data_IF_909756092957
#
_entry.id   IF_909756092957
#
_cell.length_a   1.000
_cell.length_b   1.000
_cell.length_c   1.000
_cell.angle_alpha   90.00
_cell.angle_beta   90.00
_cell.angle_gamma   90.00
#
_symmetry.space_group_name_H-M   'P 1'
#
loop_
_entity.id
_entity.type
_entity.pdbx_description
1 polymer ?
#
# COMPACT_ATOMS: atom_id res chain seq x y z
N UNK A 1 -6.99 -8.87 -5.84
CA UNK A 1 -5.94 -9.71 -6.45
C UNK A 1 -5.29 -10.01 -7.98
N UNK A 2 -6.36 -9.02 -8.57
CA UNK A 2 -5.65 -9.32 -10.22
C UNK A 2 -4.71 -8.53 -10.45
N UNK A 3 -4.75 -7.13 -9.99
CA UNK A 3 -3.85 -6.13 -10.49
C UNK A 3 -2.41 -6.81 -9.55
N UNK A 4 -1.97 -7.54 -9.46
CA UNK A 4 -0.45 -7.94 -8.75
C UNK A 4 0.04 -8.69 -10.01
N UNK A 5 -1.01 -9.66 -10.42
CA UNK A 5 -0.33 -10.92 -11.56
C UNK A 5 -0.05 -9.86 -13.00
N UNK A 6 -0.87 -9.16 -13.17
CA UNK A 6 -0.71 -8.15 -14.17
C UNK A 6 0.44 -7.79 -14.16
N UNK A 7 1.39 -6.94 -13.16
CA UNK A 7 2.62 -6.56 -12.97
C UNK A 7 3.66 -7.35 -12.82
N UNK A 8 3.58 -8.32 -12.39
CA UNK A 8 4.68 -9.68 -12.37
C UNK A 8 4.91 -9.67 -14.01
N UNK A 9 3.47 -10.43 -14.54
CA UNK A 9 3.72 -10.59 -16.21
C UNK A 9 4.76 -9.31 -17.38
N UNK A 10 4.13 -8.14 -16.62
CA UNK A 10 4.73 -7.01 -17.27
C UNK A 10 6.17 -7.04 -16.94
N UNK A 11 6.85 -7.44 -15.43
CA UNK A 11 8.04 -6.74 -15.48
C UNK A 11 8.92 -8.09 -15.73
N UNK A 12 8.09 -9.69 -15.98
CA UNK A 12 8.96 -10.84 -16.83
C UNK A 12 9.33 -10.30 -17.97
N UNK A 13 8.67 -9.53 -19.01
CA UNK A 13 8.48 -9.28 -20.36
C UNK A 13 9.68 -8.56 -20.57
N UNK A 14 9.72 -7.53 -19.42
CA UNK A 14 10.31 -6.22 -19.97
C UNK A 14 11.96 -6.38 -19.93
N UNK A 15 12.49 -7.54 -18.94
CA UNK A 15 13.43 -8.48 -18.31
C UNK A 15 13.97 -9.88 -19.38
N UNK A 16 13.14 -10.12 -20.29
CA UNK A 16 13.54 -10.85 -21.10
C UNK A 16 13.74 -10.47 -22.18
N UNK A 17 13.47 -9.03 -22.62
CA UNK A 17 13.44 -8.24 -23.85
C UNK A 17 14.99 -7.31 -23.63
N UNK A 18 15.35 -6.85 -22.89
CA UNK A 18 16.73 -6.36 -22.15
C UNK A 18 17.86 -7.32 -22.43
N UNK A 19 17.86 -8.31 -22.12
CA UNK A 19 18.89 -9.45 -21.99
C UNK A 19 19.47 -9.69 -23.52
N UNK A 20 18.35 -9.77 -24.31
CA UNK A 20 18.63 -10.13 -26.33
C UNK A 20 19.10 -8.82 -26.22
N UNK A 21 18.73 -7.67 -25.89
CA UNK A 21 20.05 -6.64 -26.72
C UNK A 21 21.17 -5.97 -26.55
N UNK A 22 21.81 -6.44 -25.24
CA UNK A 22 22.32 -5.74 -24.48
C UNK A 22 23.63 -7.00 -25.01
N UNK A 23 23.69 -8.36 -25.22
CA UNK A 23 24.39 -9.33 -25.68
C UNK A 23 25.38 -9.70 -26.95
N UNK A 24 24.32 -8.77 -27.89
CA UNK A 24 24.91 -8.77 -29.49
C UNK A 24 25.64 -7.41 -29.83
N UNK A 25 25.42 -6.48 -29.21
CA UNK A 25 25.69 -5.13 -29.35
C UNK A 25 27.21 -4.79 -28.66
N UNK A 26 27.35 -5.93 -27.38
CA UNK A 26 28.77 -5.59 -26.28
C UNK A 26 30.27 -6.18 -27.14
N UNK A 27 29.87 -7.53 -28.04
CA UNK A 27 30.36 -8.53 -28.03
C UNK A 27 31.63 -8.00 -29.17
N UNK A 28 30.60 -6.96 -30.10
CA UNK A 28 31.56 -6.72 -31.63
C UNK A 28 31.71 -5.01 -31.24
N UNK A 29 31.85 -4.55 -29.89
CA UNK A 29 32.69 -3.59 -29.79
C UNK A 29 34.00 -3.44 -29.01
N UNK A 30 33.68 -4.80 -28.23
CA UNK A 30 34.87 -5.37 -27.11
C UNK A 30 36.22 -5.65 -28.13
N UNK A 31 35.92 -6.33 -29.21
CA UNK A 31 36.60 -7.00 -30.35
C UNK A 31 37.49 -5.91 -30.98
N UNK A 32 36.87 -4.81 -30.94
CA UNK A 32 37.66 -3.82 -32.11
C UNK A 32 38.57 -2.69 -31.24
N UNK A 33 38.48 -2.52 -29.88
CA UNK A 33 39.37 -2.04 -28.80
C UNK A 33 40.53 -2.71 -28.77
N UNK A 34 40.68 -3.82 -28.61
CA UNK A 34 42.08 -4.87 -28.48
C UNK A 34 42.69 -5.04 -29.83
N UNK A 35 42.67 -4.55 -31.12
CA UNK A 35 43.39 -4.72 -32.13
C UNK A 35 44.35 -3.14 -31.95
N UNK A 36 44.43 -2.34 -31.24
CA UNK A 36 44.93 -0.96 -31.67
C UNK A 36 46.20 -0.93 -30.32
N UNK A 37 46.34 -2.17 -29.72
CA UNK A 37 47.13 -1.88 -28.28
C UNK A 37 48.53 -2.60 -28.23
N UNK A 38 48.65 -3.55 -29.89
CA UNK A 38 49.23 -5.01 -29.74
C UNK A 38 50.32 -4.32 -31.13
N UNK A 39 50.64 -3.34 -31.94
CA UNK A 39 51.46 -2.61 -32.72
C UNK A 39 52.82 -2.14 -32.25
N UNK A 40 52.74 -2.20 -30.36
CA UNK A 40 54.19 -1.50 -30.12
C UNK A 40 55.00 -2.35 -30.00
N UNK A 41 55.15 -3.79 -29.75
CA UNK A 41 55.97 -4.74 -29.41
C UNK A 41 56.47 -5.51 -30.73
N UNK A 42 56.72 -4.84 -31.55
CA UNK A 42 57.86 -6.26 -32.74
C UNK A 42 58.89 -5.23 -33.24
N UNK A 43 59.50 -3.87 -32.43
CA UNK A 43 61.08 -3.73 -32.66
C UNK A 43 61.76 -4.12 -31.81
N UNK A 44 61.83 -5.29 -30.70
CA UNK A 44 62.81 -5.22 -29.83
C UNK A 44 63.66 -6.59 -29.37
N UNK A 45 62.96 -7.56 -30.37
CA UNK A 45 63.80 -8.86 -30.87
C UNK A 45 65.12 -9.48 -31.96
N UNK A 46 65.04 -8.44 -32.69
CA UNK A 46 66.44 -8.38 -33.49
C UNK A 46 67.36 -7.38 -33.47
N UNK A 47 67.95 -8.17 -32.05
CA UNK A 47 69.71 -8.06 -31.44
C UNK A 47 69.78 -9.08 -30.86
N UNK A 48 71.25 -9.86 -31.39
CA UNK A 48 72.16 -10.77 -31.00
C UNK A 48 71.01 -11.95 -31.42
N UNK A 49 72.01 -12.50 -32.35
CA UNK A 49 72.39 -13.89 -32.42
C UNK A 49 73.00 -14.40 -33.87
N UNK A 50 74.27 -13.76 -33.74
CA UNK A 50 75.21 -14.24 -34.49
C UNK A 50 75.95 -15.37 -33.90
N UNK A 51 75.66 -16.49 -34.33
CA UNK A 51 76.85 -18.07 -34.17
C UNK A 51 76.33 -18.46 -35.11
N UNK A 52 77.26 -19.43 -35.85
CA UNK A 52 76.74 -20.29 -36.92
C UNK A 52 77.05 -21.61 -36.19
N UNK A 53 76.41 -22.64 -36.85
CA UNK A 53 76.42 -24.53 -37.15
C UNK A 53 75.61 -25.05 -36.11
N UNK A 54 74.62 -24.46 -35.02
CA UNK A 54 73.90 -25.54 -34.50
C UNK A 54 72.64 -25.41 -34.64
N UNK A 55 72.52 -24.07 -35.62
CA UNK A 55 70.54 -23.77 -35.56
C UNK A 55 69.82 -24.51 -36.71
N UNK A 56 70.56 -25.53 -37.74
CA UNK A 56 69.45 -26.57 -38.04
C UNK A 56 68.87 -27.66 -37.78
N UNK A 57 69.57 -28.21 -36.29
CA UNK A 57 69.50 -28.80 -35.27
C UNK A 57 68.41 -28.25 -34.58
N UNK A 58 68.50 -26.81 -33.56
CA UNK A 58 67.90 -26.11 -32.74
C UNK A 58 66.29 -26.10 -33.21
N UNK A 59 66.55 -25.71 -34.64
CA UNK A 59 65.26 -25.13 -35.96
C UNK A 59 64.59 -26.32 -36.36
N UNK A 60 64.94 -27.60 -36.25
CA UNK A 60 64.13 -28.84 -36.66
C UNK A 60 64.10 -29.38 -35.31
N UNK A 61 64.59 -29.18 -34.30
CA UNK A 61 64.02 -29.46 -32.88
C UNK A 61 63.05 -28.94 -32.42
N UNK A 62 62.23 -27.56 -32.88
CA UNK A 62 61.66 -26.54 -32.63
C UNK A 62 60.47 -26.38 -33.21
N UNK A 63 61.30 -27.00 -34.79
CA UNK A 63 59.79 -27.59 -35.63
C UNK A 63 59.30 -28.54 -35.30
N UNK A 64 59.82 -29.71 -34.92
CA UNK A 64 59.45 -30.99 -34.15
C UNK A 64 58.92 -30.77 -32.88
N UNK A 65 58.76 -29.76 -32.08
CA UNK A 65 57.86 -29.47 -31.33
C UNK A 65 56.70 -28.92 -31.39
N UNK A 66 56.67 -27.74 -32.85
CA UNK A 66 55.29 -27.32 -33.24
C UNK A 66 54.65 -27.82 -33.78
N UNK A 67 55.62 -29.50 -35.02
CA UNK A 67 54.46 -30.20 -35.70
C UNK A 67 53.74 -30.97 -34.89
N UNK A 68 52.50 -31.16 -35.26
CA UNK A 68 51.69 -31.44 -34.50
C UNK A 68 51.62 -33.05 -35.08
N UNK A 69 52.46 -33.25 -36.49
CA UNK A 69 52.59 -34.51 -36.90
C UNK A 69 54.19 -34.50 -37.48
N UNK A 70 54.85 -35.92 -37.17
CA UNK A 70 56.36 -36.35 -37.64
C UNK A 70 55.83 -36.75 -39.69
N UNK A 71 56.41 -35.35 -40.05
CA UNK A 71 56.46 -35.95 -41.82
C UNK A 71 56.92 -37.01 -42.06
N UNK A 72 57.80 -37.61 -41.40
CA UNK A 72 58.82 -38.80 -41.76
C UNK A 72 58.49 -39.76 -41.64
N UNK A 73 57.92 -39.95 -40.53
CA UNK A 73 57.38 -41.66 -39.35
C UNK A 73 56.17 -41.76 -40.34
N UNK A 74 55.02 -40.40 -40.35
CA UNK A 74 53.88 -40.75 -41.49
C UNK A 74 54.37 -41.13 -42.99
N UNK A 75 55.44 -40.68 -43.53
CA UNK A 75 56.39 -40.75 -45.22
C UNK A 75 56.56 -42.32 -45.01
N UNK A 76 57.23 -42.73 -43.81
CA UNK A 76 57.48 -44.33 -43.86
C UNK A 76 56.64 -45.28 -43.79
N UNK A 77 55.44 -44.58 -42.90
CA UNK A 77 54.08 -45.28 -42.48
C UNK A 77 52.90 -45.71 -44.01
N UNK A 78 53.56 -44.83 -44.87
CA UNK A 78 52.42 -44.72 -46.49
C UNK A 78 53.44 -45.50 -47.08
N UNK A 79 54.69 -45.37 -47.23
CA UNK A 79 55.77 -46.64 -47.92
C UNK A 79 55.73 -47.53 -47.55
N UNK A 80 55.64 -48.15 -46.34
CA UNK A 80 55.11 -49.43 -45.59
C UNK A 80 53.56 -50.01 -46.17
N UNK A 81 52.75 -49.19 -46.45
CA UNK A 81 51.90 -49.86 -46.47
C UNK A 81 51.48 -49.67 -48.15
N UNK A 82 52.87 -49.36 -48.61
CA UNK A 82 52.94 -50.10 -50.32
C UNK A 82 52.84 -48.40 -51.31
N UNK A 83 53.00 -47.26 -50.79
CA UNK A 83 52.83 -46.13 -51.38
C UNK A 83 54.03 -46.09 -52.54
N UNK A 84 54.16 -45.38 -53.76
CA UNK A 84 55.72 -45.01 -53.84
C UNK A 84 56.18 -43.44 -52.90
N UNK A 85 57.44 -43.83 -52.48
CA UNK A 85 58.40 -42.66 -51.65
C UNK A 85 57.83 -40.86 -52.71
N UNK A 86 57.66 -40.65 -54.16
CA UNK A 86 57.21 -39.53 -54.62
C UNK A 86 55.57 -39.12 -54.06
N UNK A 87 54.90 -40.17 -53.55
CA UNK A 87 53.20 -39.69 -53.82
C UNK A 87 52.92 -40.03 -52.18
N UNK A 88 53.84 -40.34 -51.07
CA UNK A 88 53.71 -40.65 -49.35
C UNK A 88 54.26 -39.00 -49.10
N UNK A 89 54.88 -38.53 -49.58
CA UNK A 89 55.75 -37.60 -49.37
C UNK A 89 54.40 -36.16 -49.66
N UNK A 90 54.10 -36.73 -50.80
CA UNK A 90 52.99 -35.25 -50.97
C UNK A 90 51.60 -35.48 -50.47
N UNK A 91 51.37 -36.70 -49.72
CA UNK A 91 50.27 -36.96 -48.96
C UNK A 91 50.58 -36.28 -47.51
N UNK A 92 51.66 -36.49 -47.11
CA UNK A 92 51.98 -36.57 -45.72
C UNK A 92 51.91 -34.81 -45.60
N UNK A 93 52.70 -34.40 -46.71
CA UNK A 93 52.78 -32.56 -46.89
C UNK A 93 51.37 -32.34 -46.50
N UNK A 94 50.46 -33.03 -47.44
CA UNK A 94 49.06 -32.35 -47.63
C UNK A 94 48.47 -32.53 -45.99
N UNK A 95 48.57 -33.85 -45.58
CA UNK A 95 48.01 -33.82 -44.08
C UNK A 95 48.29 -32.89 -43.56
N UNK A 96 49.38 -32.36 -43.07
CA UNK A 96 49.92 -31.58 -42.47
C UNK A 96 49.66 -30.16 -42.53
N UNK A 97 49.61 -29.98 -44.06
CA UNK A 97 48.95 -28.29 -44.26
C UNK A 97 47.42 -28.20 -43.79
N UNK A 98 46.73 -29.58 -43.68
CA UNK A 98 45.13 -29.78 -43.51
C UNK A 98 44.84 -29.32 -41.60
N UNK A 99 46.15 -30.23 -41.27
CA UNK A 99 46.50 -30.26 -39.98
C UNK A 99 46.09 -28.70 -39.23
N UNK A 100 47.49 -27.97 -39.81
CA UNK A 100 47.41 -26.73 -39.56
C UNK A 100 46.78 -25.73 -39.63
N UNK A 101 45.98 -25.85 -40.91
CA UNK A 101 44.64 -25.39 -40.94
C UNK A 101 43.85 -25.17 -40.16
N UNK A 102 43.54 -26.43 -39.76
CA UNK A 102 42.65 -26.64 -38.99
C UNK A 102 42.75 -26.20 -37.74
N UNK A 103 44.08 -26.39 -36.88
CA UNK A 103 44.76 -25.83 -35.74
C UNK A 103 44.11 -24.20 -35.78
N UNK A 104 44.75 -23.56 -36.81
CA UNK A 104 44.28 -21.84 -37.35
C UNK A 104 43.41 -21.82 -36.93
N UNK A 105 41.87 -21.96 -37.29
CA UNK A 105 40.77 -22.44 -37.87
C UNK A 105 39.97 -22.55 -36.25
N UNK A 106 40.34 -23.52 -35.33
CA UNK A 106 40.59 -23.53 -34.09
C UNK A 106 40.70 -22.61 -33.14
N UNK A 107 41.82 -22.12 -33.19
CA UNK A 107 42.83 -21.28 -32.51
C UNK A 107 41.50 -19.96 -32.70
N UNK A 108 40.64 -19.53 -33.65
CA UNK A 108 40.11 -18.59 -34.28
C UNK A 108 38.70 -18.77 -33.43
N UNK A 109 38.27 -19.77 -33.80
CA UNK A 109 37.08 -20.21 -32.93
C UNK A 109 36.90 -20.21 -31.12
N UNK A 110 38.14 -20.72 -30.60
CA UNK A 110 38.39 -20.90 -29.43
C UNK A 110 39.01 -19.90 -28.53
N UNK A 111 38.63 -19.39 -27.57
CA UNK A 111 39.50 -18.46 -26.58
C UNK A 111 40.35 -19.24 -26.00
N UNK A 112 41.82 -18.36 -25.33
CA UNK A 112 42.96 -19.25 -24.85
C UNK A 112 42.50 -18.70 -23.32
N UNK A 113 42.42 -19.61 -22.54
CA UNK A 113 42.35 -20.00 -20.70
C UNK A 113 42.09 -19.13 -19.92
N UNK A 114 43.61 -18.04 -20.15
CA UNK A 114 43.88 -17.23 -19.59
C UNK A 114 43.19 -16.34 -19.62
N UNK A 115 42.77 -15.74 -21.16
CA UNK A 115 41.96 -14.71 -21.83
C UNK A 115 40.30 -15.02 -21.08
N UNK A 116 40.02 -16.11 -21.33
CA UNK A 116 38.73 -16.48 -20.09
C UNK A 116 38.76 -16.49 -18.85
N UNK A 117 39.36 -16.86 -17.88
CA UNK A 117 39.67 -16.46 -16.70
C UNK A 117 39.49 -15.31 -16.35
N UNK A 118 40.50 -14.10 -17.16
CA UNK A 118 40.28 -12.40 -16.87
C UNK A 118 38.74 -12.38 -17.02
N UNK A 119 38.11 -12.65 -18.40
CA UNK A 119 36.70 -11.79 -18.44
C UNK A 119 36.03 -12.69 -17.17
N UNK A 120 36.30 -13.73 -16.72
CA UNK A 120 35.25 -14.42 -15.54
C UNK A 120 35.28 -13.56 -14.38
N UNK A 121 36.75 -13.20 -14.35
CA UNK A 121 36.59 -12.49 -13.15
C UNK A 121 36.35 -10.56 -13.22
N UNK A 122 36.43 -10.41 -14.43
CA UNK A 122 35.34 -8.96 -14.79
C UNK A 122 34.42 -9.03 -14.69
N UNK A 123 33.78 -9.80 -15.07
CA UNK A 123 32.43 -10.34 -14.76
C UNK A 123 31.88 -10.64 -13.54
N UNK A 124 32.84 -11.54 -12.82
CA UNK A 124 32.46 -11.37 -11.38
C UNK A 124 32.13 -10.01 -10.35
N UNK A 125 33.38 -9.11 -10.52
CA UNK A 125 33.73 -7.97 -10.01
C UNK A 125 32.56 -7.05 -10.25
N UNK A 126 31.99 -6.86 -11.62
CA UNK A 126 30.97 -6.44 -12.02
C UNK A 126 29.48 -6.54 -11.37
N UNK A 127 29.11 -8.12 -11.35
CA UNK A 127 28.16 -8.99 -10.64
C UNK A 127 28.10 -8.46 -8.84
N UNK A 128 29.12 -8.23 -8.40
CA UNK A 128 29.63 -8.19 -7.27
C UNK A 128 29.75 -6.49 -6.89
N UNK A 129 29.73 -5.80 -8.08
CA UNK A 129 29.81 -4.52 -7.73
C UNK A 129 28.01 -3.90 -7.57
N UNK A 130 27.74 -4.81 -8.68
CA UNK A 130 25.99 -4.29 -8.87
C UNK A 130 25.13 -4.86 -7.67
N UNK A 131 25.98 -5.94 -6.93
CA UNK A 131 25.29 -6.42 -5.88
C UNK A 131 24.98 -5.84 -4.88
N UNK A 132 25.96 -4.81 -4.37
CA UNK A 132 26.35 -3.89 -3.59
C UNK A 132 25.93 -2.61 -4.02
N UNK A 133 25.92 -2.44 -5.52
CA UNK A 133 24.81 -0.91 -4.88
C UNK A 133 23.25 -1.46 -4.84
N UNK A 134 22.88 -2.57 -5.36
CA UNK A 134 21.65 -2.23 -5.52
C UNK A 134 21.16 -2.92 -3.68
N UNK A 135 22.18 -4.05 -2.97
CA UNK A 135 21.76 -4.02 -1.58
C UNK A 135 21.64 -2.43 -0.84
N UNK A 136 22.44 -1.59 -1.18
CA UNK A 136 22.66 -0.13 -0.50
C UNK A 136 21.46 0.72 -1.23
N UNK A 137 20.88 0.45 -2.32
CA UNK A 137 20.05 1.08 -2.54
C UNK A 137 18.69 0.24 -2.03
N UNK A 138 18.32 -0.48 -1.84
CA UNK A 138 17.31 -1.74 -0.80
C UNK A 138 17.33 -1.23 0.58
N UNK A 139 18.83 -0.98 1.04
CA UNK A 139 18.77 -0.65 2.57
C UNK A 139 18.14 1.07 2.47
N UNK A 140 19.05 1.48 1.86
CA UNK A 140 18.38 2.81 1.67
C UNK A 140 16.94 3.35 1.70
N UNK A 141 16.17 2.44 0.65
CA UNK A 141 14.87 2.65 0.36
C UNK A 141 13.29 1.76 1.73
N UNK A 142 14.34 1.14 2.58
CA UNK A 142 14.11 -0.01 3.57
C UNK A 142 14.03 1.06 4.81
N UNK A 143 15.12 2.17 5.02
CA UNK A 143 15.18 2.62 5.85
C UNK A 143 14.38 4.29 5.64
N UNK A 144 14.07 4.67 4.69
CA UNK A 144 12.92 5.72 4.12
C UNK A 144 11.62 5.28 4.72
N UNK A 145 11.36 4.04 3.84
CA UNK A 145 9.75 3.20 4.23
C UNK A 145 9.75 3.51 5.61
N UNK A 146 10.50 2.81 6.64
CA UNK A 146 10.75 2.37 8.26
C UNK A 146 10.15 3.59 8.54
N UNK A 147 10.82 5.25 8.54
CA UNK A 147 10.83 6.14 8.75
C UNK A 147 9.11 6.80 8.26
N UNK A 148 8.83 6.73 7.20
CA UNK A 148 7.66 7.39 6.70
C UNK A 148 6.60 6.33 7.83
N UNK A 149 6.97 5.31 7.80
CA UNK A 149 5.70 4.04 8.48
C UNK A 149 5.68 4.61 10.07
N UNK A 150 6.95 4.86 10.80
CA UNK A 150 6.65 5.60 11.94
C UNK A 150 5.90 6.66 12.16
N UNK A 151 6.59 7.59 11.04
CA UNK A 151 5.87 8.99 10.91
C UNK A 151 4.80 8.63 10.54
N UNK A 152 3.75 7.96 9.85
CA UNK A 152 2.58 7.35 9.99
C UNK A 152 2.02 7.06 11.07
N UNK A 153 2.69 6.33 12.08
CA UNK A 153 2.12 5.93 12.91
C UNK A 153 1.93 6.76 13.96
N UNK A 154 2.73 7.70 14.50
CA UNK A 154 2.62 8.56 15.41
C UNK A 154 1.28 9.60 14.68
N UNK A 155 1.09 9.67 13.71
CA UNK A 155 0.05 10.70 13.34
C UNK A 155 -1.24 10.06 13.73
N UNK A 156 -1.41 8.84 12.48
CA UNK A 156 -2.38 7.75 13.26
C UNK A 156 -2.47 8.19 14.95
N UNK A 157 -1.80 7.42 15.90
CA UNK A 157 -1.90 8.00 17.31
C UNK A 157 -2.61 8.76 17.80
N UNK A 158 -1.51 10.06 17.20
CA UNK A 158 -2.03 11.91 17.39
C UNK A 158 -3.52 12.18 17.07
N UNK A 159 -3.84 11.35 15.63
CA UNK A 159 -5.47 11.64 15.35
C UNK A 159 -6.55 10.72 16.14
N UNK A 160 -6.11 9.86 16.84
CA UNK A 160 -6.87 8.61 17.45
C UNK A 160 -7.01 9.60 18.80
N UNK A 161 -5.75 9.72 19.72
CA UNK A 161 -6.29 10.53 20.50
C UNK A 161 -7.10 12.07 20.63
N UNK A 162 -6.87 12.99 19.76
CA UNK A 162 -7.93 14.08 19.34
C UNK A 162 -9.22 13.41 18.83
N UNK A 163 -9.49 12.54 18.28
CA UNK A 163 -10.63 12.15 18.08
C UNK A 163 -11.55 11.70 19.43
N UNK A 164 -10.67 10.98 19.93
CA UNK A 164 -10.98 10.65 21.76
C UNK A 164 -11.41 11.74 22.30
N UNK A 165 -10.37 12.56 22.74
CA UNK A 165 -10.67 14.13 23.32
C UNK A 165 -11.90 14.64 23.08
N UNK A 166 -12.21 14.78 21.61
CA UNK A 166 -13.45 15.57 21.53
C UNK A 166 -14.78 14.40 21.49
N UNK A 167 -14.63 13.40 21.30
CA UNK A 167 -15.88 12.53 22.36
C UNK A 167 -16.05 12.75 23.32
N UNK A 168 -14.80 12.85 24.32
CA UNK A 168 -15.20 13.10 25.59
C UNK A 168 -15.93 14.42 26.21
N UNK A 169 -15.28 15.03 25.07
CA UNK A 169 -15.75 17.01 25.01
C UNK A 169 -17.16 16.94 25.20
N UNK A 170 -17.47 16.44 23.98
CA UNK A 170 -19.20 16.64 23.64
C UNK A 170 -19.92 15.56 24.21
N UNK A 171 -19.45 14.41 24.47
CA UNK A 171 -20.07 13.82 25.63
C UNK A 171 -20.64 14.51 26.75
N UNK A 172 -19.20 15.14 27.36
CA UNK A 172 -19.27 16.24 28.54
C UNK A 172 -20.67 17.64 28.55
N UNK A 173 -20.59 17.99 27.03
CA UNK A 173 -21.28 18.94 26.59
C UNK A 173 -22.94 17.89 26.91
N UNK A 174 -23.35 17.59 26.23
CA UNK A 174 -24.66 17.09 25.75
C UNK A 174 -25.12 16.40 27.14
N UNK A 175 -24.22 15.74 28.35
CA UNK A 175 -24.47 15.40 29.47
C UNK A 175 -25.09 16.75 30.27
N UNK A 176 -24.25 17.89 30.24
CA UNK A 176 -24.82 19.14 30.43
C UNK A 176 -25.76 19.56 30.08
N UNK A 177 -25.97 19.56 29.19
CA UNK A 177 -27.23 20.33 27.93
C UNK A 177 -28.42 19.63 28.41
N UNK A 178 -28.28 18.12 28.69
CA UNK A 178 -29.42 17.42 29.15
C UNK A 178 -29.47 17.76 30.86
N UNK A 179 -28.81 18.01 31.52
CA UNK A 179 -28.99 18.19 32.86
C UNK A 179 -29.64 19.73 33.21
N UNK A 180 -29.20 20.67 32.12
CA UNK A 180 -29.73 22.11 32.18
C UNK A 180 -31.09 22.15 32.02
N UNK A 181 -31.34 21.37 30.84
CA UNK A 181 -32.87 21.30 30.62
C UNK A 181 -33.46 20.70 31.11
N UNK A 182 -33.40 19.46 31.83
CA UNK A 182 -33.80 18.71 33.07
C UNK A 182 -34.49 19.65 33.76
N UNK A 183 -33.22 20.29 34.54
CA UNK A 183 -33.80 21.64 35.40
C UNK A 183 -34.88 22.20 34.46
N UNK A 184 -34.64 23.25 33.93
CA UNK A 184 -35.44 24.12 32.93
C UNK A 184 -36.92 23.60 32.77
N UNK A 185 -37.14 22.14 32.36
CA UNK A 185 -38.55 21.25 32.74
C UNK A 185 -38.93 21.31 34.01
N UNK A 186 -38.06 21.21 34.89
CA UNK A 186 -38.40 21.08 36.37
C UNK A 186 -39.42 22.49 36.62
N UNK A 187 -38.58 23.14 36.51
CA UNK A 187 -39.01 24.83 36.98
C UNK A 187 -40.39 25.09 36.17
N UNK A 188 -40.43 25.10 34.92
CA UNK A 188 -41.58 25.05 34.16
C UNK A 188 -42.82 24.13 34.43
N UNK A 189 -42.30 22.85 35.06
CA UNK A 189 -43.56 21.91 35.58
C UNK A 189 -44.17 22.71 36.86
N UNK A 190 -43.03 23.34 37.76
CA UNK A 190 -43.04 23.32 39.01
C UNK A 190 -43.83 25.13 39.24
N UNK A 191 -43.96 25.65 38.25
CA UNK A 191 -44.67 27.08 37.65
C UNK A 191 -45.82 26.70 37.23
N UNK A 192 -46.20 25.38 36.11
CA UNK A 192 -47.39 24.89 35.67
C UNK A 192 -48.22 24.36 37.01
N UNK A 193 -47.77 23.81 37.61
CA UNK A 193 -48.03 23.24 39.44
C UNK A 193 -48.55 24.50 40.10
N UNK A 194 -48.03 25.17 40.52
CA UNK A 194 -48.32 26.46 41.22
C UNK A 194 -49.54 27.39 40.60
N UNK A 195 -49.90 27.75 38.88
CA UNK A 195 -50.91 27.90 38.61
C UNK A 195 -52.54 27.11 38.30
N UNK A 196 -51.63 25.51 38.37
CA UNK A 196 -53.16 25.08 38.40
C UNK A 196 -53.64 24.73 40.14
N UNK A 197 -52.70 24.66 41.02
CA UNK A 197 -53.03 25.39 42.40
C UNK A 197 -53.98 26.67 42.37
N UNK A 198 -53.51 27.54 41.78
CA UNK A 198 -54.09 28.74 41.98
C UNK A 198 -55.31 28.68 41.47
N UNK A 199 -55.48 28.29 40.68
CA UNK A 199 -56.51 28.11 39.47
C UNK A 199 -57.77 27.11 40.25
N UNK A 200 -57.18 26.35 41.17
CA UNK A 200 -58.11 25.00 42.01
C UNK A 200 -58.87 25.83 43.13
N UNK A 201 -57.60 27.13 43.52
CA UNK A 201 -58.25 28.29 45.07
C UNK A 201 -59.47 28.86 44.50
N UNK A 202 -59.00 29.64 43.35
CA UNK A 202 -60.38 30.00 42.83
C UNK A 202 -61.60 29.46 42.48
N UNK A 203 -61.48 28.58 41.79
CA UNK A 203 -62.70 27.57 41.24
C UNK A 203 -63.31 27.16 42.72
N UNK A 204 -62.81 26.88 43.89
CA UNK A 204 -63.16 26.33 45.33
C UNK A 204 -63.72 27.32 45.62
N UNK A 205 -63.33 28.81 45.91
CA UNK A 205 -64.00 29.98 46.15
C UNK A 205 -65.24 30.60 45.38
N UNK A 206 -65.06 30.40 44.02
CA UNK A 206 -66.31 30.41 43.05
C UNK A 206 -67.30 29.70 43.28
N UNK A 207 -67.40 28.11 43.17
CA UNK A 207 -67.57 27.29 44.41
C UNK A 207 -68.79 27.73 45.92
N UNK A 208 -67.89 27.68 46.61
CA UNK A 208 -68.28 27.96 48.37
C UNK A 208 -69.27 29.91 48.15
N UNK A 209 -69.20 30.70 46.93
CA UNK A 209 -69.49 31.93 46.27
C UNK A 209 -70.96 31.23 46.08
N UNK A 210 -70.95 30.63 44.88
CA UNK A 210 -72.42 30.05 44.56
C UNK A 210 -73.18 29.15 45.37
N UNK A 211 -72.40 28.47 46.22
CA UNK A 211 -73.33 27.45 47.51
C UNK A 211 -73.88 28.40 48.09
N UNK A 212 -73.03 29.90 48.22
CA UNK A 212 -74.23 30.41 49.53
C UNK A 212 -74.91 31.27 48.94
N UNK A 213 -74.85 31.77 47.66
CA UNK A 213 -75.74 32.47 46.39
C UNK A 213 -77.15 31.11 46.23
N UNK A 214 -77.12 30.65 46.41
CA UNK A 214 -78.19 29.40 46.21
C UNK A 214 -78.60 28.92 47.49
N UNK A 215 -78.38 28.67 48.49
CA UNK A 215 -78.69 28.79 49.80
C UNK A 215 -79.39 30.29 50.03
N UNK A 216 -78.76 31.68 49.68
CA UNK A 216 -80.09 32.72 50.03
C UNK A 216 -81.18 32.68 49.49
N UNK A 217 -80.90 32.14 48.04
CA UNK A 217 -82.15 31.93 47.20
C UNK A 217 -83.28 30.98 47.11
N UNK A 218 -82.74 29.86 48.19
CA UNK A 218 -83.95 29.28 48.73
C UNK A 218 -84.43 29.68 50.11
N UNK A 219 -83.98 30.12 50.47
CA UNK A 219 -84.56 30.82 51.56
C UNK A 219 -85.38 32.08 51.62
N UNK A 220 -84.75 33.12 50.43
CA UNK A 220 -85.59 34.28 50.06
C UNK A 220 -87.18 33.53 49.31
N UNK A 221 -86.88 32.32 48.37
CA UNK A 221 -88.09 31.53 48.06
C UNK A 221 -89.13 30.81 49.10
N UNK A 222 -88.32 30.23 49.99
CA UNK A 222 -89.27 29.76 51.57
C UNK A 222 -89.69 30.92 52.46
N UNK A 223 -89.15 32.10 52.42
CA UNK A 223 -89.84 33.31 52.68
C UNK A 223 -91.04 34.13 52.03
N UNK A 224 -90.51 33.86 50.75
CA UNK A 224 -91.82 34.53 50.07
C UNK A 224 -92.91 33.42 50.26
N UNK A 225 -92.72 32.14 49.83
CA UNK A 225 -94.05 31.21 50.47
C UNK A 225 -94.44 31.39 51.92
N UNK A 226 -93.97 31.47 52.54
CA UNK A 226 -94.44 31.96 54.23
C UNK A 226 -95.22 33.24 53.87
N UNK A 227 -95.09 33.87 53.04
CA UNK A 227 -95.48 35.61 53.33
C UNK A 227 -96.64 35.65 52.60
N UNK A 228 -97.13 34.42 51.07
CA UNK A 228 -97.87 34.48 50.30
C UNK A 228 -99.06 33.64 51.23
N UNK A 229 -98.70 32.32 51.80
CA UNK A 229 -99.41 32.07 52.56
C UNK A 229 -100.34 32.81 53.96
N UNK A 230 -99.42 33.19 54.63
CA UNK A 230 -99.47 34.04 55.66
C UNK A 230 -100.83 35.31 54.98
N UNK A 231 -101.03 36.34 53.74
CA UNK A 231 -101.61 37.05 53.27
C UNK A 231 -102.79 36.11 52.96
N UNK A 232 -102.92 34.76 52.54
CA UNK A 232 -103.98 34.31 52.23
C UNK A 232 -104.82 33.87 53.58
N UNK A 233 -104.15 33.88 54.59
CA UNK A 233 -105.14 33.15 56.13
C UNK A 233 -105.38 34.22 56.24
N UNK A 234 -104.91 35.42 55.98
CA UNK A 234 -105.12 36.90 56.44
C UNK A 234 -106.66 37.63 55.78
N UNK A 235 -106.50 37.71 54.31
CA UNK A 235 -107.74 37.78 53.50
C UNK A 235 -108.87 36.27 54.34
N UNK A 236 -108.72 35.49 54.53
CA UNK A 236 -109.43 34.36 54.68
C UNK A 236 -110.43 34.51 56.16
N UNK A 237 -109.36 35.02 56.91
CA UNK A 237 -109.73 35.62 58.38
C UNK A 237 -111.11 36.48 58.40
N UNK A 238 -110.22 37.78 57.54
CA UNK A 238 -110.74 38.71 57.27
C UNK A 238 -112.10 38.67 56.75
N UNK A 239 -112.57 37.59 55.58
CA UNK A 239 -113.61 36.95 55.30
C UNK A 239 -114.53 36.21 56.08
N UNK A 240 -114.27 35.69 56.71
CA UNK A 240 -114.74 34.85 57.82
C UNK A 240 -115.47 36.03 58.85
N UNK A 241 -115.05 36.94 59.00
CA UNK A 241 -115.34 37.78 60.53
C UNK A 241 -116.02 38.53 59.14
N UNK A 242 -116.06 39.21 58.29
CA UNK A 242 -117.16 39.44 57.84
C UNK A 242 -118.46 39.34 57.41
N UNK A 243 -118.12 37.70 57.35
CA UNK A 243 -119.16 36.86 57.75
C UNK A 243 -119.89 36.95 58.49
N UNK A 244 -119.10 36.68 59.42
CA UNK A 244 -119.78 36.62 61.10
C UNK A 244 -120.74 38.06 61.72
N UNK A 245 -120.25 39.23 60.99
CA UNK A 245 -120.57 40.23 61.26
C UNK A 245 -122.01 40.13 60.24
N UNK A 246 -122.37 40.04 59.24
CA UNK A 246 -123.28 39.83 58.42
C UNK A 246 -124.36 38.82 58.81
N UNK A 247 -124.32 38.27 59.55
CA UNK A 247 -125.13 36.46 60.14
C UNK A 247 -126.12 36.87 61.22
N UNK A 248 -125.50 38.27 61.59
CA UNK A 248 -126.12 38.50 62.91
C UNK A 248 -127.22 39.60 63.68
N UNK A 249 -128.12 39.62 62.44
CA UNK A 249 -129.09 40.25 62.55
C UNK A 249 -130.71 40.05 62.08
#
# INVERSE_FOLDING_TARGET
MSQAKSFATRIGSLIQHQEHRGLLGQLACTALAHRASCVGALSATCRSYGSSAGGEDARRQLLRKHLLVDTMELESDFEDAGMQRADASRLARKITELIIENKLKMEEAFVKQATLEKVILEQTAKIQGFKTELQKAQDMHHAAMDKDLEQQQSYLDKMKAEVRHEIDKLTASQRLDMNLEKGRMRDELMVIRDKTTDLQIKVDREINELKSSVEKAKNDTIKSVITILGTFSAIAFTISRFIQMSGGG
#
